data_IF_764830724704
#
_entry.id   IF_764830724704
#
_cell.length_a   1.000
_cell.length_b   1.000
_cell.length_c   1.000
_cell.angle_alpha   90.00
_cell.angle_beta   90.00
_cell.angle_gamma   90.00
#
_symmetry.space_group_name_H-M   'P 1'
#
loop_
_entity.id
_entity.type
_entity.pdbx_description
1 polymer ?
#
# COMPACT_ATOMS: atom_id res chain seq x y z
N UNK A 1 0.95 -0.56 1.92
CA UNK A 1 0.58 -1.30 1.04
C UNK A 1 0.88 -2.68 1.16
N UNK A 2 2.98 -2.44 0.98
CA UNK A 2 3.93 -4.05 0.94
C UNK A 2 2.96 -4.55 2.35
N UNK A 3 3.96 -3.62 2.98
CA UNK A 3 3.20 -4.36 4.76
C UNK A 3 2.12 -5.09 4.74
N UNK A 4 0.99 -4.65 4.42
CA UNK A 4 -0.33 -5.44 4.45
C UNK A 4 -0.48 -6.62 3.72
N UNK A 5 0.39 -6.43 2.50
CA UNK A 5 0.47 -7.58 1.79
C UNK A 5 1.07 -8.55 2.17
N UNK A 6 2.46 -7.86 2.98
CA UNK A 6 3.12 -9.38 3.56
C UNK A 6 2.62 -9.93 4.90
N UNK A 7 1.95 -9.09 5.64
CA UNK A 7 1.16 -9.62 6.60
C UNK A 7 -0.13 -10.51 6.65
N UNK A 8 -0.96 -10.03 5.46
CA UNK A 8 -2.52 -11.01 4.86
C UNK A 8 -1.62 -12.14 4.30
N UNK A 9 -0.85 -12.14 3.75
CA UNK A 9 0.21 -13.22 3.06
C UNK A 9 0.61 -14.37 4.31
N UNK A 10 0.98 -13.44 5.59
CA UNK A 10 1.38 -14.87 6.58
C UNK A 10 0.61 -15.24 6.96
N UNK A 11 -0.59 -14.36 7.47
CA UNK A 11 -1.99 -14.82 8.16
C UNK A 11 -2.96 -15.73 7.62
N UNK A 12 -2.99 -15.99 6.28
CA UNK A 12 -4.11 -16.29 5.29
C UNK A 12 -3.69 -17.24 4.16
N UNK A 13 -4.32 -18.51 4.17
CA UNK A 13 -4.34 -19.77 2.69
C UNK A 13 -4.18 -18.97 1.09
N UNK A 14 -4.78 -17.68 1.12
CA UNK A 14 -5.16 -17.52 -0.29
C UNK A 14 -4.13 -16.59 -0.71
N UNK A 15 -3.97 -16.46 -1.96
CA UNK A 15 -3.23 -15.47 -3.06
C UNK A 15 -3.43 -13.92 -2.34
N UNK A 16 -1.99 -13.55 -2.27
CA UNK A 16 -2.11 -11.79 -2.94
C UNK A 16 -1.77 -11.70 -3.83
N UNK A 17 -2.09 -10.53 -4.67
CA UNK A 17 -2.22 -10.21 -5.85
C UNK A 17 -1.21 -8.49 -5.45
N UNK A 18 -0.34 -8.26 -5.65
CA UNK A 18 0.29 -6.90 -5.66
C UNK A 18 0.59 -6.43 -7.49
N UNK A 19 -0.63 -5.46 -8.37
CA UNK A 19 -0.20 -4.64 -9.47
C UNK A 19 0.48 -3.99 -8.94
N UNK A 20 1.96 -3.19 -9.31
CA UNK A 20 2.65 -2.89 -9.12
C UNK A 20 3.39 -1.77 -10.57
N UNK A 21 2.20 -1.01 -10.79
CA UNK A 21 2.15 -0.07 -12.14
C UNK A 21 3.60 0.74 -11.88
N UNK A 22 4.04 1.29 -11.19
CA UNK A 22 4.83 2.43 -11.28
C UNK A 22 6.69 1.78 -10.86
N UNK A 23 6.49 0.85 -10.03
CA UNK A 23 8.03 -0.19 -9.73
C UNK A 23 7.88 -1.45 -10.14
N UNK A 24 9.01 -1.63 -10.70
CA UNK A 24 9.43 -3.05 -11.31
C UNK A 24 9.58 -4.11 -10.02
N UNK A 25 8.61 -5.13 -10.55
CA UNK A 25 8.80 -6.39 -9.63
C UNK A 25 9.99 -6.56 -8.53
N UNK A 26 11.20 -6.53 -9.11
CA UNK A 26 12.43 -6.68 -8.48
C UNK A 26 12.56 -5.52 -7.25
N UNK A 27 12.38 -4.27 -7.43
CA UNK A 27 12.67 -3.57 -6.33
C UNK A 27 11.71 -3.83 -5.50
N UNK A 28 10.13 -4.04 -5.73
CA UNK A 28 9.20 -4.54 -5.13
C UNK A 28 9.97 -5.58 -3.98
N UNK A 29 10.37 -6.77 -4.67
CA UNK A 29 10.85 -8.01 -3.53
C UNK A 29 11.93 -7.72 -2.64
N UNK A 30 12.75 -6.58 -3.23
CA UNK A 30 13.98 -6.48 -2.32
C UNK A 30 13.02 -4.91 -1.53
N UNK A 31 12.41 -4.55 -1.19
CA UNK A 31 11.44 -4.02 0.03
C UNK A 31 10.84 -4.94 1.02
N UNK A 32 10.24 -5.69 0.21
CA UNK A 32 10.14 -6.97 0.68
C UNK A 32 10.79 -7.90 1.83
N UNK A 33 12.34 -7.99 1.13
CA UNK A 33 13.04 -8.85 2.08
C UNK A 33 13.62 -8.16 2.87
N UNK A 34 14.22 -6.96 2.47
CA UNK A 34 14.34 -5.50 3.64
C UNK A 34 13.69 -5.58 4.83
N UNK A 35 12.62 -5.80 4.61
CA UNK A 35 11.39 -5.19 5.54
C UNK A 35 11.09 -6.58 6.56
N UNK A 36 11.47 -8.05 5.68
CA UNK A 36 11.28 -9.27 6.86
C UNK A 36 12.63 -9.92 6.92
N UNK A 37 13.66 -9.20 6.50
CA UNK A 37 15.04 -9.98 7.26
C UNK A 37 15.81 -8.40 8.75
N UNK A 38 14.80 -7.36 8.51
CA UNK A 38 15.50 -6.15 9.11
C UNK A 38 16.85 -5.98 8.37
N UNK A 39 17.35 -5.94 6.91
CA UNK A 39 18.44 -5.76 6.51
C UNK A 39 17.89 -4.61 5.91
N UNK A 40 19.14 -3.35 6.08
CA UNK A 40 19.21 -2.44 5.13
C UNK A 40 19.13 -2.31 4.17
N UNK A 41 18.37 -1.32 3.61
CA UNK A 41 17.52 -1.61 1.89
C UNK A 41 19.22 -0.78 1.06
N UNK A 42 19.71 -0.26 1.90
CA UNK A 42 21.37 0.21 0.92
C UNK A 42 22.28 -0.65 1.02
N UNK A 43 22.14 -1.73 2.40
CA UNK A 43 23.39 -2.97 1.90
C UNK A 43 23.06 -3.79 1.46
N UNK A 44 21.52 -3.65 1.05
CA UNK A 44 21.06 -4.96 -0.16
C UNK A 44 21.37 -4.36 -1.17
N UNK A 45 21.41 -2.89 -1.62
CA UNK A 45 21.83 -2.76 -2.76
C UNK A 45 23.38 -2.60 -3.08
N UNK A 46 24.02 -2.40 -2.34
CA UNK A 46 25.25 -2.35 -2.54
C UNK A 46 25.92 -3.59 -2.46
N UNK A 47 25.36 -4.81 -1.61
CA UNK A 47 25.91 -6.01 -1.69
C UNK A 47 27.17 -6.04 -0.13
N UNK A 48 26.91 -5.03 0.33
CA UNK A 48 27.92 -5.06 1.53
C UNK A 48 26.99 -5.78 3.23
N UNK A 49 27.27 -6.78 2.94
CA UNK A 49 26.75 -7.61 3.80
C UNK A 49 27.38 -8.50 5.22
N UNK A 50 26.89 -8.13 6.10
CA UNK A 50 27.97 -8.77 6.93
C UNK A 50 27.28 -10.54 6.81
N UNK A 51 28.05 -11.51 7.63
CA UNK A 51 28.02 -12.89 7.59
C UNK A 51 26.31 -13.34 8.10
N UNK A 52 26.06 -12.69 9.62
CA UNK A 52 24.58 -12.32 10.18
C UNK A 52 23.80 -11.92 8.98
N UNK A 53 24.10 -10.54 8.60
CA UNK A 53 23.12 -10.40 7.94
C UNK A 53 22.53 -11.16 6.18
N UNK A 54 23.58 -11.72 5.87
CA UNK A 54 23.30 -12.96 4.80
C UNK A 54 22.35 -14.30 5.95
N UNK A 55 22.77 -14.31 6.48
CA UNK A 55 21.85 -15.56 7.26
C UNK A 55 20.26 -15.23 7.41
N UNK A 56 19.85 -13.62 7.57
CA UNK A 56 18.38 -12.98 7.97
C UNK A 56 18.16 -13.17 6.77
N UNK A 57 19.09 -12.92 5.91
CA UNK A 57 18.20 -12.58 4.50
C UNK A 57 18.05 -13.99 3.71
N UNK A 58 18.74 -14.81 4.01
CA UNK A 58 18.63 -16.14 3.40
C UNK A 58 16.85 -17.22 4.21
N UNK A 59 17.41 -16.59 5.44
CA UNK A 59 15.82 -17.00 6.09
C UNK A 59 14.44 -16.19 6.19
N UNK A 60 14.57 -14.79 5.50
CA UNK A 60 13.72 -13.85 4.97
C UNK A 60 13.02 -14.79 3.92
N UNK A 61 14.23 -14.80 2.85
CA UNK A 61 14.02 -15.63 1.30
C UNK A 61 13.06 -16.60 1.23
N UNK A 62 12.89 -17.43 2.58
CA UNK A 62 12.80 -18.54 2.74
C UNK A 62 11.41 -18.59 3.13
N UNK A 63 10.98 -18.02 4.09
CA UNK A 63 9.61 -17.41 4.41
C UNK A 63 9.11 -16.92 3.26
N UNK A 64 9.26 -15.76 2.62
CA UNK A 64 8.64 -15.32 1.51
C UNK A 64 8.39 -16.22 0.18
N UNK A 65 9.57 -16.95 0.27
CA UNK A 65 9.14 -18.20 -0.74
C UNK A 65 7.94 -19.24 -0.57
N UNK A 66 7.52 -19.25 0.64
CA UNK A 66 6.54 -20.27 1.01
C UNK A 66 5.00 -19.44 0.97
N UNK A 67 4.92 -17.88 1.07
CA UNK A 67 4.11 -17.17 0.68
C UNK A 67 3.37 -17.03 -0.62
N UNK A 68 2.31 -17.24 -0.65
CA UNK A 68 1.30 -16.72 -2.20
C UNK A 68 1.48 -15.73 -2.53
N UNK A 69 2.89 -14.76 -2.51
CA UNK A 69 2.53 -13.81 -3.11
C UNK A 69 2.75 -13.24 -4.48
N UNK A 70 1.82 -13.04 -4.98
CA UNK A 70 2.43 -12.49 -6.93
C UNK A 70 2.47 -10.97 -6.88
N UNK A 71 3.60 -11.02 -7.76
CA UNK A 71 3.52 -9.48 -7.94
C UNK A 71 3.24 -9.64 -10.06
N UNK A 72 2.80 -8.18 -10.14
CA UNK A 72 2.66 -7.88 -11.57
C UNK A 72 2.95 -6.37 -12.40
N UNK A 73 4.15 -6.28 -12.47
CA UNK A 73 4.67 -5.14 -12.95
C UNK A 73 4.65 -4.67 -14.34
N UNK A 74 3.39 -5.31 -15.11
CA UNK A 74 3.21 -4.72 -16.24
C UNK A 74 2.72 -3.33 -16.43
N UNK A 75 3.37 -2.29 -17.05
CA UNK A 75 3.01 -1.18 -17.57
C UNK A 75 1.67 -1.40 -18.42
N UNK A 76 1.00 -0.32 -18.22
CA UNK A 76 0.04 -0.07 -18.81
C UNK A 76 -1.60 -0.94 -19.01
N UNK A 77 -1.46 -1.83 -17.86
CA UNK A 77 -2.19 -2.44 -17.99
C UNK A 77 -3.93 -2.33 -17.60
N UNK A 78 -4.72 -3.12 -18.33
CA UNK A 78 -6.14 -2.45 -18.43
C UNK A 78 -6.81 -3.20 -17.32
N UNK A 79 -8.14 -2.61 -16.95
CA UNK A 79 -8.87 -3.31 -15.65
C UNK A 79 -9.53 -4.23 -15.90
N UNK A 80 -9.27 -5.17 -17.42
CA UNK A 80 -9.77 -6.30 -17.87
C UNK A 80 -8.97 -6.74 -17.78
N UNK A 81 -7.57 -7.25 -17.57
CA UNK A 81 -6.11 -7.74 -17.58
C UNK A 81 -5.94 -8.12 -16.37
N UNK A 82 -6.48 -6.85 -15.38
CA UNK A 82 -6.56 -7.47 -13.63
C UNK A 82 -7.43 -8.34 -13.14
N UNK A 83 -8.82 -8.14 -13.88
CA UNK A 83 -9.53 -9.18 -13.92
C UNK A 83 -8.92 -10.91 -14.10
N UNK A 84 -8.77 -10.96 -14.99
CA UNK A 84 -8.02 -11.83 -15.63
C UNK A 84 -6.96 -12.90 -14.84
N UNK A 85 -6.25 -11.88 -14.89
CA UNK A 85 -5.24 -12.47 -14.00
C UNK A 85 -5.65 -12.47 -12.48
N UNK A 86 -6.49 -11.86 -11.38
CA UNK A 86 -7.05 -12.39 -10.59
C UNK A 86 -8.10 -13.83 -10.84
N UNK A 87 -8.60 -13.47 -11.82
CA UNK A 87 -9.45 -15.01 -11.97
C UNK A 87 -8.65 -16.52 -12.38
N UNK A 88 -7.05 -15.74 -13.30
CA UNK A 88 -6.29 -16.56 -12.96
C UNK A 88 -5.52 -17.42 -11.27
N UNK A 89 -5.13 -16.81 -10.71
CA UNK A 89 -4.64 -16.78 -9.31
C UNK A 89 -5.61 -17.03 -8.84
N UNK A 90 -7.26 -16.73 -8.78
CA UNK A 90 -8.00 -17.29 -7.52
C UNK A 90 -8.09 -19.01 -8.40
N UNK A 91 -8.21 -19.57 -9.31
CA UNK A 91 -8.09 -21.00 -9.92
C UNK A 91 -7.23 -21.23 -9.83
N UNK A 92 -5.72 -20.87 -9.81
CA UNK A 92 -4.91 -21.86 -8.96
C UNK A 92 -4.58 -22.15 -7.72
N UNK A 93 -4.92 -20.78 -7.13
CA UNK A 93 -4.77 -20.90 -5.39
C UNK A 93 -6.09 -21.39 -4.31
N UNK A 94 -7.36 -21.78 -5.03
CA UNK A 94 -8.61 -21.54 -4.88
C UNK A 94 -9.14 -20.32 -4.10
N UNK A 95 -8.20 -19.30 -3.40
CA UNK A 95 -8.60 -17.73 -3.20
C UNK A 95 -7.47 -16.88 -3.43
N UNK A 96 -8.25 -15.79 -3.39
CA UNK A 96 -7.36 -14.83 -3.08
C UNK A 96 -7.63 -14.02 -1.97
N UNK A 97 -6.41 -13.36 -0.68
CA UNK A 97 -7.17 -13.22 0.26
C UNK A 97 -7.00 -11.38 0.31
N UNK A 98 -5.75 -10.84 -0.94
CA UNK A 98 -6.13 -9.22 -1.14
C UNK A 98 -5.78 -8.99 -2.42
N UNK A 99 -5.98 -7.96 -2.91
CA UNK A 99 -5.36 -7.04 -3.87
C UNK A 99 -4.78 -6.00 -3.76
N UNK A 100 -3.43 -5.52 -4.06
CA UNK A 100 -3.13 -4.67 -4.11
C UNK A 100 -2.75 -3.64 -5.79
N UNK A 101 -3.09 -2.14 -5.86
CA UNK A 101 -2.65 -1.64 -7.04
C UNK A 101 -2.58 -0.61 -6.55
N UNK A 102 -0.71 -0.40 -7.10
CA UNK A 102 -0.21 0.74 -6.62
C UNK A 102 0.35 1.43 -8.47
N UNK A 103 -0.27 2.66 -8.78
CA UNK A 103 -1.28 3.44 -8.01
C UNK A 103 -2.44 3.29 -9.49
N UNK A 104 -3.79 3.87 -8.83
CA UNK A 104 -4.83 3.97 -9.49
C UNK A 104 -4.97 4.71 -10.87
N UNK A 105 -4.11 5.48 -10.76
CA UNK A 105 -4.24 6.35 -11.99
C UNK A 105 -3.01 6.22 -12.97
N UNK A 106 -2.41 5.02 -13.02
CA UNK A 106 -1.68 4.32 -13.87
C UNK A 106 -2.44 3.34 -14.95
N UNK A 107 -3.86 2.75 -14.35
CA UNK A 107 -4.27 1.87 -14.57
C UNK A 107 -4.60 2.46 -16.32
N UNK A 108 -4.86 2.10 -17.32
CA UNK A 108 -5.67 2.43 -18.44
C UNK A 108 -7.25 1.97 -18.61
N UNK A 109 -7.86 2.99 -18.79
CA UNK A 109 -9.44 3.26 -18.92
C UNK A 109 -9.63 2.41 -20.40
N UNK A 110 -11.12 2.52 -20.16
CA UNK A 110 -11.31 2.47 -21.59
C UNK A 110 -11.62 3.97 -22.12
N UNK A 111 -12.05 4.36 -23.80
CA UNK A 111 -12.44 5.58 -23.90
C UNK A 111 -13.29 6.54 -23.64
N UNK A 112 -12.94 7.20 -22.41
CA UNK A 112 -13.30 8.19 -21.79
C UNK A 112 -13.27 9.59 -22.67
N UNK A 113 -14.42 10.72 -22.13
CA UNK A 113 -14.23 12.05 -22.84
C UNK A 113 -13.13 12.33 -21.80
N UNK A 114 -13.07 12.29 -20.74
CA UNK A 114 -12.15 13.14 -19.59
C UNK A 114 -12.04 12.14 -18.81
N UNK A 115 -10.17 12.18 -18.35
CA UNK A 115 -9.77 11.67 -17.51
C UNK A 115 -10.47 11.34 -15.82
N UNK A 116 -11.50 12.44 -15.53
CA UNK A 116 -11.79 12.10 -14.54
C UNK A 116 -13.02 11.04 -14.37
N UNK A 117 -13.26 10.63 -15.96
CA UNK A 117 -14.72 10.36 -15.98
C UNK A 117 -13.79 8.50 -16.02
N UNK A 118 -12.62 8.49 -16.67
CA UNK A 118 -11.76 7.43 -16.55
C UNK A 118 -11.47 6.55 -15.14
N UNK A 119 -10.67 7.44 -14.46
CA UNK A 119 -10.96 7.18 -12.73
C UNK A 119 -11.87 6.74 -12.25
N UNK A 120 -13.19 7.16 -12.65
CA UNK A 120 -14.49 6.86 -11.99
C UNK A 120 -14.81 5.49 -11.91
N UNK A 121 -14.44 5.11 -13.71
CA UNK A 121 -14.57 4.08 -14.40
C UNK A 121 -13.65 2.83 -13.88
N UNK A 122 -12.41 3.26 -13.63
CA UNK A 122 -11.81 2.06 -13.14
C UNK A 122 -11.79 2.39 -11.09
N UNK A 123 -12.18 3.09 -11.24
CA UNK A 123 -12.97 2.84 -9.25
C UNK A 123 -14.02 1.99 -9.05
N UNK A 124 -15.36 2.29 -9.98
CA UNK A 124 -15.85 1.51 -9.48
C UNK A 124 -15.87 -0.06 -10.27
N UNK A 125 -15.19 -0.09 -11.70
CA UNK A 125 -14.11 -1.51 -11.79
C UNK A 125 -13.85 -2.67 -10.55
N UNK A 126 -12.94 -1.72 -9.72
CA UNK A 126 -12.26 -2.10 -8.64
C UNK A 126 -13.12 -2.58 -7.63
N UNK A 127 -14.51 -2.12 -7.44
CA UNK A 127 -15.44 -2.19 -5.64
C UNK A 127 -15.79 -3.55 -6.91
N UNK A 128 -16.30 -4.04 -8.31
CA UNK A 128 -16.84 -4.81 -8.86
C UNK A 128 -15.77 -6.49 -8.60
N UNK A 129 -14.76 -6.20 -9.39
CA UNK A 129 -12.88 -6.62 -8.67
C UNK A 129 -13.59 -7.45 -7.25
N UNK A 130 -13.48 -6.90 -6.63
CA UNK A 130 -13.14 -6.68 -4.70
C UNK A 130 -14.42 -7.37 -4.37
N UNK A 131 -16.06 -7.34 -5.10
CA UNK A 131 -17.07 -8.22 -4.98
C UNK A 131 -17.17 -9.42 -5.78
N UNK A 132 -16.50 -9.98 -6.88
CA UNK A 132 -16.09 -11.11 -7.63
C UNK A 132 -15.41 -11.67 -7.18
N UNK A 133 -13.65 -11.23 -7.02
CA UNK A 133 -13.30 -12.02 -5.42
C UNK A 133 -13.64 -12.45 -4.40
N UNK A 134 -14.27 -12.00 -3.91
CA UNK A 134 -14.71 -12.09 -2.35
C UNK A 134 -13.79 -11.62 -1.49
N UNK A 135 -12.69 -10.33 -1.70
CA UNK A 135 -11.55 -10.41 -1.02
C UNK A 135 -11.37 -8.66 -0.85
N UNK A 136 -10.45 -8.04 -0.20
CA UNK A 136 -10.16 -6.93 -0.22
C UNK A 136 -9.60 -6.05 -1.63
N UNK A 137 -9.58 -4.80 -1.56
CA UNK A 137 -8.97 -4.58 -2.73
C UNK A 137 -8.45 -3.17 -2.65
N UNK A 138 -7.08 -2.67 -1.92
CA UNK A 138 -6.68 -1.65 -1.40
C UNK A 138 -5.64 -1.27 -3.34
N UNK A 139 -5.99 0.04 -2.87
CA UNK A 139 -5.93 0.79 -4.05
C UNK A 139 -5.09 2.03 -3.84
N UNK A 140 -4.03 2.27 -3.74
CA UNK A 140 -3.37 3.69 -4.19
C UNK A 140 -3.83 4.50 -4.93
N UNK A 141 -3.89 5.99 -4.62
CA UNK A 141 -4.44 7.05 -5.14
C UNK A 141 -3.18 7.89 -4.78
N UNK A 142 -2.95 8.52 -5.95
CA UNK A 142 -2.09 10.28 -5.72
C UNK A 142 -3.05 11.15 -5.48
N UNK A 143 -2.60 12.24 -4.76
CA UNK A 143 -4.05 13.20 -4.10
C UNK A 143 -3.47 14.64 -5.00
N UNK A 144 -4.38 15.27 -5.23
CA UNK A 144 -4.30 16.67 -5.44
C UNK A 144 -3.36 17.58 -4.87
N UNK A 145 -2.45 17.88 -5.71
CA UNK A 145 -1.16 18.94 -5.44
C UNK A 145 -1.59 20.49 -4.67
N UNK A 146 -3.24 20.49 -4.46
CA UNK A 146 -3.70 21.61 -3.63
C UNK A 146 -3.49 21.11 -1.86
N UNK A 147 -2.83 19.64 -1.45
CA UNK A 147 -2.61 19.49 -0.33
C UNK A 147 -1.51 20.22 -0.22
N UNK A 148 -0.54 20.57 -0.47
CA UNK A 148 0.75 21.31 -0.83
C UNK A 148 0.75 22.71 -0.24
N UNK A 149 -0.52 23.01 -0.91
CA UNK A 149 -0.90 24.81 -0.81
C UNK A 149 -1.85 25.49 0.18
N UNK A 150 -2.11 23.66 1.23
CA UNK A 150 -2.78 24.36 2.62
C UNK A 150 -1.63 24.06 3.96
N UNK A 151 -1.86 25.39 4.64
CA UNK A 151 -0.81 25.61 5.73
C UNK A 151 -0.74 24.24 6.83
N UNK A 152 -1.61 23.92 6.71
CA UNK A 152 -1.67 21.99 7.40
C UNK A 152 -0.91 20.91 6.68
N UNK A 153 -0.89 21.13 5.48
CA UNK A 153 -0.76 19.83 4.59
C UNK A 153 -1.30 18.35 4.88
N UNK A 154 -2.78 18.61 5.68
CA UNK A 154 -3.34 17.54 6.10
C UNK A 154 -3.78 16.80 4.90
N UNK A 155 -4.11 15.66 4.32
CA UNK A 155 -4.96 15.22 3.14
C UNK A 155 -6.25 15.04 4.01
N UNK A 156 -7.29 15.73 2.99
CA UNK A 156 -8.62 15.24 3.40
C UNK A 156 -9.65 14.88 2.15
N UNK A 157 -10.66 14.24 2.35
CA UNK A 157 -11.91 13.63 0.86
C UNK A 157 -11.82 14.76 -0.09
N UNK A 158 -11.57 16.08 -0.04
CA UNK A 158 -11.58 16.72 -1.14
C UNK A 158 -10.64 16.40 -2.01
N UNK A 159 -9.28 16.08 -1.40
CA UNK A 159 -8.00 15.85 -2.08
C UNK A 159 -8.18 14.77 -3.39
N UNK A 160 -8.76 13.64 -3.03
CA UNK A 160 -9.49 12.68 -4.00
C UNK A 160 -10.36 13.46 -5.53
N UNK A 161 -10.79 14.59 -5.32
CA UNK A 161 -11.70 15.54 -6.48
C UNK A 161 -11.40 15.56 -8.08
N UNK A 162 -9.93 14.86 -8.08
CA UNK A 162 -10.39 14.89 -9.52
C UNK A 162 -10.73 13.25 -10.01
N UNK A 163 -11.25 13.03 -8.85
CA UNK A 163 -11.69 11.32 -8.84
C UNK A 163 -12.76 11.27 -7.75
N UNK A 164 -13.87 12.12 -7.56
CA UNK A 164 -14.85 12.63 -6.91
C UNK A 164 -15.70 10.94 -6.68
N UNK A 165 -15.54 10.23 -7.52
CA UNK A 165 -16.25 8.50 -7.62
C UNK A 165 -15.57 7.64 -6.55
N UNK A 166 -13.78 7.85 -6.52
CA UNK A 166 -13.41 6.57 -5.65
C UNK A 166 -14.09 7.10 -4.21
N UNK A 167 -13.79 8.67 -3.63
CA UNK A 167 -14.73 8.46 -2.34
C UNK A 167 -16.02 7.92 -2.39
N UNK A 168 -17.26 8.02 -3.24
CA UNK A 168 -17.86 7.69 -3.04
C UNK A 168 -17.72 5.77 -3.56
N UNK A 169 -16.92 5.28 -4.07
CA UNK A 169 -16.78 3.86 -4.35
C UNK A 169 -16.18 3.37 -3.13
N UNK A 170 -15.20 3.49 -2.73
CA UNK A 170 -14.39 3.25 -1.28
C UNK A 170 -15.37 3.15 -0.29
N UNK A 171 -15.04 1.55 0.00
CA UNK A 171 -15.73 1.26 1.73
C UNK A 171 -15.16 2.01 2.50
N UNK A 172 -13.69 2.34 2.85
CA UNK A 172 -12.46 2.52 3.95
C UNK A 172 -11.86 3.72 2.69
N UNK A 173 -11.15 4.98 3.31
CA UNK A 173 -10.94 6.02 2.63
C UNK A 173 -9.31 5.81 3.93
N UNK A 174 -8.04 5.88 4.00
CA UNK A 174 -7.25 5.94 4.57
C UNK A 174 -6.16 7.16 4.40
N UNK A 175 -5.37 8.06 4.87
CA UNK A 175 -4.11 8.88 4.40
C UNK A 175 -3.21 8.84 5.05
N UNK A 176 -2.05 8.54 4.75
CA UNK A 176 -0.78 8.68 5.78
C UNK A 176 -0.42 9.64 5.22
N UNK A 177 0.45 10.49 6.06
CA UNK A 177 0.83 11.80 5.76
C UNK A 177 2.03 11.83 6.88
N UNK A 178 2.99 12.77 6.81
CA UNK A 178 3.88 13.16 8.01
C UNK A 178 3.89 14.22 8.24
N UNK A 179 3.39 14.67 9.49
CA UNK A 179 3.13 16.46 10.30
C UNK A 179 4.75 17.12 9.63
N UNK A 180 5.67 16.17 10.55
CA UNK A 180 7.28 16.51 10.44
C UNK A 180 7.81 16.77 9.30
N UNK A 181 7.65 16.35 7.96
CA UNK A 181 8.11 16.30 6.76
C UNK A 181 7.95 18.55 6.39
N UNK A 182 7.62 18.92 6.72
CA UNK A 182 7.33 20.38 6.14
C UNK A 182 8.10 21.37 7.31
N UNK A 183 8.71 20.59 8.41
CA UNK A 183 9.26 21.35 9.53
C UNK A 183 10.87 21.59 9.00
N UNK A 184 11.32 22.20 8.07
CA UNK A 184 12.24 22.53 7.66
C UNK A 184 13.63 22.50 8.66
N UNK A 185 13.18 22.34 9.84
CA UNK A 185 14.71 22.74 10.37
C UNK A 185 15.14 20.69 11.50
N UNK A 186 14.28 20.49 11.07
CA UNK A 186 14.98 18.68 11.66
C UNK A 186 15.00 17.72 9.99
N UNK A 187 16.09 18.32 9.73
CA UNK A 187 16.52 16.54 9.01
C UNK A 187 16.60 15.95 9.95
N UNK A 188 15.59 15.23 10.42
CA UNK A 188 16.12 14.38 11.52
C UNK A 188 16.69 13.14 10.88
N UNK A 189 18.17 12.82 11.63
CA UNK A 189 18.76 11.75 11.32
C UNK A 189 18.37 10.55 11.91
N UNK A 190 17.07 10.26 12.44
CA UNK A 190 16.32 9.39 12.79
C UNK A 190 15.74 8.50 11.98
N UNK A 191 16.56 7.13 12.05
CA UNK A 191 15.96 5.93 11.17
C UNK A 191 14.49 5.77 11.29
N UNK A 192 13.77 6.06 12.56
CA UNK A 192 12.52 5.89 12.49
C UNK A 192 11.59 7.28 12.54
N UNK A 193 10.51 7.45 11.77
CA UNK A 193 9.76 8.28 11.73
C UNK A 193 8.25 8.47 11.88
N UNK A 194 7.76 9.26 13.00
CA UNK A 194 6.32 8.91 12.90
C UNK A 194 5.22 9.53 12.12
N UNK A 195 4.14 8.95 11.56
CA UNK A 195 3.17 9.00 10.19
C UNK A 195 1.98 8.39 11.17
N UNK A 196 1.32 9.58 10.70
CA UNK A 196 -0.54 9.32 11.31
C UNK A 196 -0.75 8.89 9.84
N UNK A 197 -1.85 8.00 10.66
CA UNK A 197 -2.84 7.59 9.84
C UNK A 197 -4.16 7.66 9.84
N UNK A 198 -5.04 8.84 9.02
CA UNK A 198 -6.17 9.24 8.99
C UNK A 198 -7.13 8.32 8.77
N UNK A 199 -7.90 7.69 9.34
CA UNK A 199 -9.15 6.65 9.20
C UNK A 199 -10.48 8.13 8.29
N UNK A 200 -10.29 8.41 7.10
CA UNK A 200 -10.94 9.57 6.87
C UNK A 200 -12.33 9.15 6.50
N UNK A 201 -12.84 8.19 6.16
CA UNK A 201 -13.69 7.23 5.63
C UNK A 201 -13.96 5.70 6.16
N UNK A 202 -15.26 5.60 6.98
CA UNK A 202 -15.32 3.98 6.85
C UNK A 202 -16.84 3.59 6.94
N UNK A 203 -17.15 3.29 6.03
CA UNK A 203 -18.51 3.16 5.61
C UNK A 203 -19.49 2.27 6.70
N UNK A 204 -18.84 1.29 7.35
CA UNK A 204 -19.24 0.66 8.21
C UNK A 204 -18.76 0.56 9.90
N UNK A 205 -18.18 1.62 10.36
CA UNK A 205 -17.17 2.23 11.17
C UNK A 205 -17.46 3.37 11.13
N UNK A 206 -16.71 3.75 12.88
CA UNK A 206 -15.90 5.17 12.97
C UNK A 206 -14.77 5.27 11.79
N UNK A 207 -14.49 6.76 12.18
CA UNK A 207 -13.69 7.11 11.35
C UNK A 207 -12.28 7.85 12.33
N UNK A 208 -11.01 8.18 12.54
CA UNK A 208 -9.72 8.40 13.20
C UNK A 208 -8.97 8.40 13.02
N UNK A 209 -7.98 8.91 13.88
CA UNK A 209 -6.37 9.10 13.68
C UNK A 209 -5.57 8.08 14.55
N UNK A 210 -4.46 6.91 14.09
CA UNK A 210 -3.41 7.09 14.85
C UNK A 210 -2.40 7.31 14.22
N UNK A 211 -1.14 7.08 15.56
CA UNK A 211 0.37 7.14 14.91
C UNK A 211 0.93 5.82 14.80
N UNK A 212 1.98 5.85 13.54
CA UNK A 212 2.72 4.52 13.48
C UNK A 212 4.00 4.97 13.10
N UNK A 213 5.02 3.94 13.54
CA UNK A 213 6.51 4.29 13.21
C UNK A 213 6.63 3.75 12.17
N UNK A 214 7.61 4.63 11.21
CA UNK A 214 8.38 4.04 10.23
C UNK A 214 9.33 3.91 10.04
N UNK A 215 9.84 2.54 10.13
CA UNK A 215 11.58 2.55 10.08
C UNK A 215 11.49 3.00 8.37
N UNK A 216 12.44 3.50 7.95
CA UNK A 216 13.25 4.24 6.73
C UNK A 216 13.49 3.09 5.79
N UNK A 217 14.67 2.65 6.65
CA UNK A 217 15.92 2.02 5.90
C UNK A 217 15.45 0.52 5.74
N UNK A 218 14.60 0.04 6.10
CA UNK A 218 13.87 -1.30 5.68
C UNK A 218 12.36 -1.36 5.83
N UNK A 219 12.05 0.08 5.22
CA UNK A 219 10.73 0.70 4.56
C UNK A 219 9.47 -0.50 5.38
N UNK A 220 9.61 -0.43 7.25
CA UNK A 220 8.57 -0.77 7.66
C UNK A 220 7.98 -0.03 8.37
N UNK A 221 6.60 -0.42 8.33
CA UNK A 221 5.68 0.05 9.80
C UNK A 221 5.64 -0.77 10.34
N UNK A 222 5.36 -0.59 11.95
CA UNK A 222 5.06 -1.27 13.19
C UNK A 222 3.97 0.30 14.17
N UNK A 223 3.29 -0.37 15.25
CA UNK A 223 2.53 0.38 15.99
C UNK A 223 4.14 0.66 16.84
N UNK A 224 3.08 2.46 16.93
CA UNK A 224 3.91 3.00 18.02
C UNK A 224 3.70 2.40 20.01
N UNK A 225 4.61 2.02 19.99
CA UNK A 225 4.54 2.00 21.63
C UNK A 225 4.03 2.46 22.16
N UNK A 226 2.34 2.49 22.82
CA UNK A 226 1.74 3.68 23.44
C UNK A 226 2.48 3.64 25.14
N UNK A 227 3.35 4.99 24.69
CA UNK A 227 3.22 5.04 26.20
C UNK A 227 1.83 5.23 26.98
N UNK A 228 2.32 4.36 27.87
CA UNK A 228 1.17 3.80 28.70
C UNK A 228 -0.77 4.24 29.38
N UNK A 229 -1.02 5.28 28.38
CA UNK A 229 -2.17 6.02 29.00
C UNK A 229 -2.98 6.59 28.27
N UNK A 230 -3.25 6.21 26.91
CA UNK A 230 -4.25 6.20 25.61
C UNK A 230 -5.07 5.09 24.84
N UNK A 231 -5.19 3.98 25.86
CA UNK A 231 -5.72 2.73 25.32
C UNK A 231 -6.91 2.85 25.31
N UNK A 232 -8.07 3.69 25.71
CA UNK A 232 -9.42 3.65 26.00
C UNK A 232 -10.05 5.34 26.27
N UNK A 233 -10.34 5.86 24.85
CA UNK A 233 -11.30 7.08 24.90
C UNK A 233 -11.78 6.48 23.44
N UNK A 234 -13.28 6.55 23.56
CA UNK A 234 -14.12 6.28 23.75
C UNK A 234 -14.85 6.26 21.97
#
# INVERSE_FOLDING_TARGET
ALNFASQVAKRNEGAVAIFSLEMPSDSMMKRLMSSESQVYSDKLRSGKLTNEEMSRLYEAGSHLSERKIYIDDTSSIKVSQIFSKCRKLKSENGSISLVVIDYLQLITGTRADSRQQEVSDISRNLKILAKEMECPVIALSQLSRKVEERTDHEPQLSDLRESGSIEQDADIVMFLYRSNYYEKDKESQEETEVVDLSLAKHRNGGIGKIQLAFEKNISRFTNLEASGDDIYAH
#
